data_IF_845454432720
#
_entry.id   IF_845454432720
#
_cell.length_a   1.000
_cell.length_b   1.000
_cell.length_c   1.000
_cell.angle_alpha   90.00
_cell.angle_beta   90.00
_cell.angle_gamma   90.00
#
_symmetry.space_group_name_H-M   'P 1'
#
loop_
_entity.id
_entity.type
_entity.pdbx_description
1 polymer ?
#
# COMPACT_ATOMS: atom_id res chain seq x y z
N UNK A 1 12.31 -12.99 -3.27
CA UNK A 1 11.69 -13.03 -1.96
C UNK A 1 11.05 -12.51 -1.26
N UNK A 2 9.98 -12.91 -0.45
CA UNK A 2 8.95 -11.81 0.22
C UNK A 2 9.11 -12.42 1.77
N UNK A 3 9.86 -12.59 2.28
CA UNK A 3 10.30 -13.35 3.13
C UNK A 3 9.95 -12.31 4.42
N UNK A 4 9.33 -11.46 4.55
CA UNK A 4 9.61 -10.01 5.59
C UNK A 4 8.23 -10.18 6.11
N UNK A 5 8.36 -10.51 7.58
CA UNK A 5 7.02 -10.36 8.47
C UNK A 5 7.23 -8.80 9.30
N UNK A 6 6.43 -8.00 9.16
CA UNK A 6 5.70 -6.72 9.84
C UNK A 6 4.66 -7.21 10.41
N UNK A 7 5.46 -6.67 12.04
CA UNK A 7 4.12 -6.20 12.92
C UNK A 7 3.67 -4.79 12.25
N UNK A 8 2.65 -4.61 13.11
CA UNK A 8 1.53 -3.39 12.90
C UNK A 8 0.88 -3.23 14.12
N UNK A 9 1.23 -1.93 14.83
CA UNK A 9 0.31 -1.41 15.69
C UNK A 9 -0.44 -0.35 14.96
N UNK A 10 -1.69 -0.54 15.36
CA UNK A 10 -2.33 0.24 14.73
C UNK A 10 -3.55 1.11 15.71
N UNK A 11 -4.10 2.67 15.60
CA UNK A 11 -5.68 2.78 16.53
C UNK A 11 -6.51 1.93 15.68
N UNK A 12 -6.96 2.12 14.99
CA UNK A 12 -8.29 1.38 14.11
C UNK A 12 -8.20 -0.51 14.40
N UNK A 13 -8.95 -1.03 14.18
CA UNK A 13 -9.58 -2.20 14.16
C UNK A 13 -9.15 -3.08 13.06
N UNK A 14 -9.68 -2.43 11.79
CA UNK A 14 -9.52 -2.49 10.52
C UNK A 14 -8.29 -3.47 10.21
N UNK A 15 -7.12 -2.80 10.72
CA UNK A 15 -5.97 -2.82 10.14
C UNK A 15 -5.41 -4.43 11.15
N UNK A 16 -5.66 -4.82 12.20
CA UNK A 16 -5.47 -6.01 12.86
C UNK A 16 -6.07 -7.14 12.58
N UNK A 17 -7.18 -6.87 11.70
CA UNK A 17 -7.89 -8.19 10.92
C UNK A 17 -7.18 -8.87 9.76
N UNK A 18 -6.11 -7.97 9.14
CA UNK A 18 -5.26 -8.46 8.31
C UNK A 18 -4.09 -9.33 9.21
N UNK A 19 -3.96 -9.28 10.08
CA UNK A 19 -2.74 -9.26 11.03
C UNK A 19 -2.22 -10.43 11.28
N UNK A 20 -3.88 -11.45 11.88
CA UNK A 20 -3.90 -12.03 12.87
C UNK A 20 -3.14 -13.55 13.04
N UNK A 21 -2.22 -13.99 11.99
CA UNK A 21 -1.26 -15.07 12.19
C UNK A 21 0.31 -14.66 11.65
N UNK A 22 0.89 -13.45 11.99
CA UNK A 22 1.76 -13.32 12.26
C UNK A 22 3.04 -13.05 13.38
N UNK A 23 3.17 -14.06 13.96
CA UNK A 23 4.42 -14.25 15.61
C UNK A 23 5.52 -13.92 15.70
N UNK A 24 6.11 -13.42 14.52
CA UNK A 24 7.80 -13.23 14.87
C UNK A 24 7.95 -11.98 13.70
N UNK A 25 7.65 -10.50 14.10
CA UNK A 25 8.52 -10.01 12.82
C UNK A 25 10.10 -9.16 12.71
N UNK A 26 10.36 -9.37 11.58
CA UNK A 26 11.82 -8.61 10.79
C UNK A 26 11.62 -7.14 11.29
N UNK A 27 10.61 -6.51 11.37
CA UNK A 27 10.28 -4.82 12.40
C UNK A 27 8.86 -4.62 12.06
N UNK A 28 8.72 -3.27 12.90
CA UNK A 28 7.40 -3.32 12.90
C UNK A 28 6.84 -1.35 12.46
N UNK A 29 5.74 -1.39 12.14
CA UNK A 29 5.35 -0.22 11.59
C UNK A 29 4.29 0.35 12.84
N UNK A 30 4.25 1.51 13.52
CA UNK A 30 3.36 1.80 14.36
C UNK A 30 2.66 2.88 13.85
N UNK A 31 1.01 3.03 13.37
CA UNK A 31 0.46 4.37 13.66
C UNK A 31 0.14 5.15 14.22
N UNK A 32 0.53 6.40 14.54
CA UNK A 32 -0.13 7.83 15.44
C UNK A 32 -1.19 8.48 14.41
N UNK A 33 -1.64 9.42 15.40
CA UNK A 33 -3.18 10.08 14.61
C UNK A 33 -2.37 10.81 13.67
N UNK A 34 -1.41 11.73 13.73
CA UNK A 34 -0.17 12.52 12.42
C UNK A 34 -0.42 11.94 11.78
N UNK A 35 -0.09 10.52 11.61
CA UNK A 35 0.33 9.73 9.97
C UNK A 35 -1.43 9.68 9.60
N UNK A 36 -2.43 10.09 10.23
CA UNK A 36 -3.70 9.99 9.56
C UNK A 36 -3.89 10.99 9.11
N UNK A 37 -3.63 12.03 9.89
CA UNK A 37 -3.76 13.67 9.38
C UNK A 37 -2.68 13.89 8.13
N UNK A 38 -1.17 13.56 8.04
CA UNK A 38 -0.51 13.27 7.04
C UNK A 38 -1.06 12.85 5.64
N UNK A 39 -1.68 11.33 5.84
CA UNK A 39 -2.36 11.20 4.41
C UNK A 39 -3.82 11.64 4.02
N UNK A 40 -4.61 12.70 5.25
CA UNK A 40 -5.86 13.28 5.01
C UNK A 40 -5.30 14.85 3.94
N UNK A 41 -3.80 15.11 4.67
CA UNK A 41 -3.42 16.62 3.67
C UNK A 41 -2.92 15.93 2.46
N UNK A 42 -2.24 15.05 1.90
CA UNK A 42 -2.01 13.96 0.79
C UNK A 42 -3.16 14.30 -0.25
N UNK A 43 -4.60 13.93 0.66
CA UNK A 43 -5.43 13.10 0.06
C UNK A 43 -6.25 14.92 -0.61
N UNK A 44 -5.78 16.05 0.24
CA UNK A 44 -6.40 17.38 0.13
C UNK A 44 -5.85 18.13 -1.38
N UNK A 45 -4.24 17.86 -0.31
CA UNK A 45 -3.25 18.11 -1.99
C UNK A 45 -3.55 17.63 -3.70
N UNK A 46 -3.48 16.55 -2.94
CA UNK A 46 -4.59 15.40 -4.81
C UNK A 46 -5.20 15.99 -5.56
N UNK A 47 -6.18 16.45 -4.78
CA UNK A 47 -7.21 17.11 -5.32
C UNK A 47 -7.52 18.15 -5.71
N UNK A 48 -6.64 19.19 -5.13
CA UNK A 48 -6.42 20.59 -5.50
C UNK A 48 -5.72 20.14 -6.67
N UNK A 49 -4.67 19.14 -7.07
CA UNK A 49 -3.73 19.35 -8.09
C UNK A 49 -4.86 18.41 -9.30
N UNK A 50 -5.55 17.82 -8.87
CA UNK A 50 -6.38 17.11 -9.69
C UNK A 50 -7.98 18.04 -10.22
N UNK A 51 -7.84 19.34 -9.87
CA UNK A 51 -8.95 19.99 -9.78
C UNK A 51 -10.05 19.30 -9.24
N UNK A 52 -10.06 18.43 -8.15
CA UNK A 52 -11.77 17.87 -8.10
C UNK A 52 -11.78 17.90 -6.20
N UNK A 53 -12.85 17.57 -5.80
CA UNK A 53 -13.44 17.59 -4.84
C UNK A 53 -12.54 16.30 -3.90
N UNK A 54 -11.93 16.86 -2.69
CA UNK A 54 -11.36 15.79 -1.72
C UNK A 54 -12.48 14.83 -1.32
N UNK A 55 -11.49 13.35 -1.08
CA UNK A 55 -12.60 12.15 -1.07
C UNK A 55 -13.31 12.46 0.38
N UNK A 56 -12.66 13.27 1.08
CA UNK A 56 -13.26 13.11 2.74
C UNK A 56 -13.04 11.73 3.37
N UNK A 57 -12.04 10.96 3.23
CA UNK A 57 -11.92 9.89 3.40
C UNK A 57 -11.97 9.71 4.88
N UNK A 58 -12.62 8.48 5.71
CA UNK A 58 -12.40 8.27 7.10
C UNK A 58 -11.34 7.69 7.43
N UNK A 59 -11.05 7.86 8.51
CA UNK A 59 -9.85 7.69 9.59
C UNK A 59 -9.06 6.33 9.38
N UNK A 60 -10.23 5.48 9.46
CA UNK A 60 -9.51 3.84 9.53
C UNK A 60 -8.86 3.60 8.15
N UNK A 61 -9.51 4.15 6.93
CA UNK A 61 -8.72 4.05 5.69
C UNK A 61 -7.64 4.50 5.11
N UNK A 62 -8.04 6.09 5.95
CA UNK A 62 -6.48 6.68 6.01
C UNK A 62 -4.95 6.05 7.01
N UNK A 63 -5.35 5.62 7.86
CA UNK A 63 -4.54 4.75 8.65
C UNK A 63 -4.16 3.31 7.60
N UNK A 64 -5.07 3.06 7.15
CA UNK A 64 -4.55 1.59 6.75
C UNK A 64 -3.30 2.03 5.16
N UNK A 65 -3.47 3.26 4.52
CA UNK A 65 -2.79 4.35 3.53
C UNK A 65 -1.43 4.15 4.65
N UNK A 66 -1.47 5.14 5.84
CA UNK A 66 -0.37 5.41 6.67
C UNK A 66 0.67 4.13 6.89
N UNK A 67 0.24 2.81 7.15
CA UNK A 67 0.49 1.83 7.07
C UNK A 67 1.16 1.23 6.26
N UNK A 68 0.25 1.30 4.96
CA UNK A 68 1.29 0.90 3.40
C UNK A 68 2.56 2.24 3.34
N UNK A 69 2.15 3.35 3.54
CA UNK A 69 3.41 4.35 2.93
C UNK A 69 4.50 3.92 4.05
N UNK A 70 4.32 3.73 6.20
CA UNK A 70 5.63 2.93 6.35
C UNK A 70 5.98 1.97 6.28
N UNK A 71 5.30 1.13 5.53
CA UNK A 71 5.83 -0.24 4.89
C UNK A 71 6.59 -0.14 4.15
N UNK A 72 6.32 0.92 2.82
CA UNK A 72 7.23 1.16 1.94
C UNK A 72 8.44 1.99 1.92
N UNK A 73 8.31 3.07 3.06
CA UNK A 73 9.68 3.60 3.15
C UNK A 73 10.31 2.50 3.86
N UNK A 74 10.48 1.70 4.46
CA UNK A 74 11.26 0.98 5.46
C UNK A 74 11.90 0.22 4.40
N UNK A 75 10.97 -0.87 3.44
CA UNK A 75 11.68 -2.36 2.54
C UNK A 75 12.82 -1.37 1.93
N UNK A 76 13.51 0.17 1.62
CA UNK A 76 14.11 0.03 0.68
C UNK A 76 15.68 -0.64 1.65
N UNK A 77 15.35 -0.14 2.98
CA UNK A 77 16.59 -0.92 3.91
C UNK A 77 17.06 -2.43 3.52
N UNK A 78 15.72 -3.01 2.83
CA UNK A 78 16.14 -4.91 2.75
C UNK A 78 15.95 -5.01 1.50
N UNK A 79 16.64 -3.92 0.59
CA UNK A 79 16.83 -4.00 -0.91
C UNK A 79 15.76 -4.20 -1.86
N UNK A 80 14.41 -3.98 -1.23
CA UNK A 80 12.95 -4.16 -1.89
C UNK A 80 12.10 -2.84 -2.17
N UNK A 81 11.39 -3.19 -3.58
CA UNK A 81 10.60 -1.96 -3.55
C UNK A 81 9.28 -2.36 -3.85
N UNK A 82 7.85 -1.14 -2.95
CA UNK A 82 6.78 -2.20 -2.85
C UNK A 82 6.47 -1.44 -4.43
N UNK A 83 5.38 -2.18 -4.94
CA UNK A 83 4.92 -1.36 -6.28
C UNK A 83 3.12 -2.12 -6.09
N UNK A 84 2.52 -1.20 -6.42
CA UNK A 84 0.79 -1.37 -6.69
C UNK A 84 0.22 -1.68 -7.89
N UNK A 85 0.58 -2.57 -8.58
CA UNK A 85 0.55 -3.38 -9.77
C UNK A 85 0.24 -4.92 -9.84
N UNK A 86 0.26 -5.42 -11.28
CA UNK A 86 -0.05 -6.60 -11.62
C UNK A 86 1.37 -7.27 -12.15
N UNK A 87 1.85 -8.70 -11.92
CA UNK A 87 2.75 -8.85 -12.56
C UNK A 87 2.88 -10.51 -13.18
N UNK A 88 3.58 -10.70 -14.36
CA UNK A 88 3.52 -12.33 -14.56
C UNK A 88 4.75 -12.34 -14.99
N UNK A 89 5.21 -13.82 -15.19
CA UNK A 89 6.49 -13.97 -15.53
C UNK A 89 6.35 -14.88 -16.65
N UNK A 90 6.94 -14.51 -17.86
CA UNK A 90 6.95 -15.11 -19.33
C UNK A 90 8.55 -15.40 -19.62
N UNK A 91 8.99 -16.81 -20.01
CA UNK A 91 10.21 -17.31 -20.37
C UNK A 91 11.21 -17.07 -19.22
N UNK A 92 11.01 -16.84 -18.20
CA UNK A 92 12.11 -16.40 -17.02
C UNK A 92 12.06 -14.67 -17.02
N UNK A 93 11.40 -14.15 -17.57
CA UNK A 93 11.29 -12.65 -17.28
C UNK A 93 10.10 -12.40 -16.52
N UNK A 94 10.37 -10.83 -15.59
CA UNK A 94 9.13 -10.77 -15.02
C UNK A 94 8.92 -9.41 -15.99
N UNK A 95 7.65 -9.14 -15.70
CA UNK A 95 6.55 -8.06 -16.03
C UNK A 95 6.13 -7.64 -15.21
N UNK A 96 6.09 -6.15 -14.40
CA UNK A 96 5.40 -5.43 -13.83
C UNK A 96 4.62 -4.29 -14.57
N UNK A 97 3.20 -4.16 -14.50
CA UNK A 97 2.36 -3.35 -15.11
C UNK A 97 2.26 -2.68 -14.13
N UNK A 98 1.76 -1.17 -14.42
CA UNK A 98 1.45 0.16 -12.86
C UNK A 98 0.63 0.33 -14.01
N UNK A 99 -0.42 1.44 -13.01
CA UNK A 99 -1.66 2.03 -13.39
C UNK A 99 -2.21 2.51 -12.69
N UNK A 100 -3.21 3.77 -13.22
CA UNK A 100 -3.86 4.80 -12.12
C UNK A 100 -5.41 3.69 -11.86
N UNK A 101 -6.14 3.93 -10.86
CA UNK A 101 -7.39 2.86 -10.54
C UNK A 101 -7.87 2.13 -11.44
N UNK A 102 -8.04 3.22 -12.39
CA UNK A 102 -9.39 2.67 -13.48
C UNK A 102 -8.93 2.54 -14.99
N UNK A 103 -7.51 2.12 -15.29
CA UNK A 103 -7.07 1.29 -16.30
C UNK A 103 -6.79 0.17 -16.56
N UNK A 104 -7.56 -0.92 -16.39
CA UNK A 104 -7.40 -2.30 -16.77
C UNK A 104 -6.31 -2.58 -16.23
N UNK A 105 -5.75 -2.99 -15.25
CA UNK A 105 -4.46 -3.45 -14.85
C UNK A 105 -4.43 -4.90 -14.58
N UNK A 106 -5.70 -5.70 -14.51
CA UNK A 106 -5.98 -6.62 -14.68
C UNK A 106 -6.63 -7.18 -15.91
N UNK A 107 -6.94 -6.87 -17.01
CA UNK A 107 -6.62 -6.93 -18.68
C UNK A 107 -5.63 -7.42 -19.06
N UNK A 108 -4.21 -6.81 -18.77
CA UNK A 108 -3.10 -8.16 -19.45
C UNK A 108 -3.27 -9.89 -19.42
N UNK A 109 -4.05 -9.95 -18.11
CA UNK A 109 -4.37 -11.85 -18.28
C UNK A 109 -5.65 -12.07 -19.34
N UNK A 110 -6.12 -11.79 -20.35
CA UNK A 110 -7.35 -12.05 -21.02
C UNK A 110 -6.47 -12.27 -22.15
N UNK A 111 -5.23 -11.80 -23.08
CA UNK A 111 -4.72 -11.66 -24.21
C UNK A 111 -3.66 -13.25 -24.00
N UNK A 112 -2.88 -13.65 -23.29
CA UNK A 112 -1.80 -14.44 -23.09
C UNK A 112 -2.67 -16.20 -22.67
N UNK A 113 -3.86 -16.31 -23.34
CA UNK A 113 -4.47 -17.58 -23.60
C UNK A 113 -4.07 -17.92 -25.02
#
# INVERSE_FOLDING_TARGET
MADKVIAITSLHEKVHDYCKDYETADFSVTTIQEDIEFERQREQKTAELENRAPLQSKDDYLEELAVYRKIAEKMPDYHTFLFHGSVIAVDGQGYLFTAKSVTGKSTPYKALV
#
